data_IF_880160724423
#
_entry.id   IF_880160724423
#
_cell.length_a   1.000
_cell.length_b   1.000
_cell.length_c   1.000
_cell.angle_alpha   90.00
_cell.angle_beta   90.00
_cell.angle_gamma   90.00
#
_symmetry.space_group_name_H-M   'P 1'
#
loop_
_entity.id
_entity.type
_entity.pdbx_description
1 polymer ?
#
# COMPACT_ATOMS: atom_id res chain seq x y z
N UNK A 1 5.96 -16.38 -4.27
CA UNK A 1 5.35 -15.03 -4.19
C UNK A 1 4.30 -14.86 -3.12
N UNK A 2 5.06 -13.83 -2.40
CA UNK A 2 4.25 -12.97 -1.68
C UNK A 2 3.08 -12.44 -1.81
N UNK A 3 2.30 -13.52 -1.77
CA UNK A 3 0.58 -12.73 -1.73
C UNK A 3 0.64 -12.15 -0.54
N UNK A 4 1.02 -10.65 -0.64
CA UNK A 4 0.13 -9.71 0.51
C UNK A 4 -1.15 -9.80 1.00
N UNK A 5 -1.32 -11.01 2.32
CA UNK A 5 -2.29 -11.03 2.56
C UNK A 5 -3.52 -9.86 2.52
N UNK A 6 -4.35 -9.38 1.91
CA UNK A 6 -5.24 -7.97 1.88
C UNK A 6 -5.21 -7.05 2.61
N UNK A 7 -5.03 -7.34 3.96
CA UNK A 7 -5.01 -6.52 5.12
C UNK A 7 -3.62 -5.82 5.15
N UNK A 8 -2.36 -6.82 4.75
CA UNK A 8 -1.08 -5.75 4.89
C UNK A 8 -1.13 -5.36 3.89
N UNK A 9 -1.56 -5.31 2.42
CA UNK A 9 -1.32 -4.42 1.45
C UNK A 9 -2.76 -3.33 1.51
N UNK A 10 -3.74 -3.66 1.80
CA UNK A 10 -4.79 -2.31 2.63
C UNK A 10 -3.46 -1.39 3.69
N UNK A 11 -2.68 -1.48 4.36
CA UNK A 11 -1.99 -0.91 5.49
C UNK A 11 -0.83 -0.41 5.21
N UNK A 12 -0.32 -1.09 4.05
CA UNK A 12 0.76 -0.23 2.95
C UNK A 12 0.18 1.20 2.16
N UNK A 13 -1.17 0.48 1.44
CA UNK A 13 -1.37 1.64 0.55
C UNK A 13 -1.89 2.72 1.36
N UNK A 14 -2.52 2.90 2.79
CA UNK A 14 -2.86 3.66 3.96
C UNK A 14 -1.85 4.28 4.28
N UNK A 15 -0.34 3.84 4.64
CA UNK A 15 0.97 4.16 4.75
C UNK A 15 1.15 5.24 4.02
N UNK A 16 1.24 5.02 2.53
CA UNK A 16 1.81 5.56 1.45
C UNK A 16 1.01 7.24 1.53
N UNK A 17 -0.12 6.69 1.12
CA UNK A 17 -0.70 7.80 1.54
C UNK A 17 -0.96 8.74 2.60
N UNK A 18 -0.72 8.65 3.67
CA UNK A 18 -0.28 9.33 4.84
C UNK A 18 1.25 10.08 4.25
N UNK A 19 1.62 9.03 4.42
CA UNK A 19 3.36 10.07 3.77
C UNK A 19 3.58 10.63 2.93
N UNK A 20 2.35 10.23 1.49
CA UNK A 20 2.59 11.41 0.77
C UNK A 20 2.17 13.01 1.09
N UNK A 21 1.08 12.59 1.81
CA UNK A 21 1.20 14.36 2.53
C UNK A 21 1.63 14.83 3.32
N UNK A 22 2.29 14.29 4.25
CA UNK A 22 3.13 14.82 5.12
C UNK A 22 4.44 15.37 4.13
N UNK A 23 4.65 14.65 3.32
CA UNK A 23 5.85 15.13 2.31
C UNK A 23 5.81 16.30 1.57
N UNK A 24 4.30 16.75 0.95
CA UNK A 24 3.83 17.80 0.63
C UNK A 24 3.46 18.87 1.52
N UNK A 25 3.97 19.03 2.98
CA UNK A 25 4.06 19.91 3.52
C UNK A 25 5.38 20.15 4.09
N UNK A 26 6.41 18.72 4.51
CA UNK A 26 8.01 19.37 5.41
C UNK A 26 8.71 18.39 4.92
N UNK A 27 8.50 17.75 3.55
CA UNK A 27 9.46 16.46 3.99
C UNK A 27 10.88 16.73 4.04
N UNK A 28 11.29 16.09 5.46
CA UNK A 28 12.93 15.99 5.69
C UNK A 28 13.50 14.99 5.01
N UNK A 29 14.73 14.52 4.69
CA UNK A 29 15.91 13.34 4.23
C UNK A 29 15.29 12.23 4.71
N UNK A 30 14.94 12.00 6.16
CA UNK A 30 14.64 10.88 6.63
C UNK A 30 13.24 10.50 5.75
N UNK A 31 12.30 11.58 6.24
CA UNK A 31 11.14 11.35 5.60
C UNK A 31 11.30 10.86 3.90
N UNK A 32 12.26 11.30 3.09
CA UNK A 32 11.97 11.02 1.61
C UNK A 32 12.74 9.44 1.68
N UNK A 33 13.54 8.85 2.76
CA UNK A 33 13.92 7.68 2.81
C UNK A 33 12.81 6.66 2.80
N UNK A 34 11.81 7.00 4.00
CA UNK A 34 10.91 5.76 4.63
C UNK A 34 9.36 5.67 3.46
N UNK A 35 9.29 7.19 2.64
CA UNK A 35 8.69 6.89 1.37
C UNK A 35 9.27 6.39 0.35
N UNK A 36 10.41 6.26 0.12
CA UNK A 36 10.29 5.64 -0.56
C UNK A 36 11.07 3.96 -0.44
N UNK A 37 10.81 3.51 1.06
CA UNK A 37 10.83 2.18 1.12
C UNK A 37 9.47 1.40 1.23
N UNK A 38 8.15 2.20 1.82
CA UNK A 38 7.11 1.90 1.67
C UNK A 38 6.78 1.84 -0.10
N UNK A 39 7.11 2.71 -0.83
CA UNK A 39 6.85 2.33 -2.62
C UNK A 39 7.45 1.38 -2.88
N UNK A 40 8.15 0.96 -2.81
CA UNK A 40 9.10 -0.11 -2.75
C UNK A 40 8.69 -1.30 -2.73
N UNK A 41 8.55 -1.34 -0.94
CA UNK A 41 7.60 -2.30 -0.86
C UNK A 41 6.14 -2.94 -1.37
N UNK A 42 5.71 -1.77 -1.72
CA UNK A 42 4.18 -1.82 -2.55
C UNK A 42 4.56 -2.21 -4.26
N UNK A 43 5.70 -1.99 -4.34
CA UNK A 43 6.15 -2.65 -5.78
C UNK A 43 5.72 -3.96 -5.72
N UNK A 44 6.90 -4.48 -4.79
CA UNK A 44 7.16 -5.85 -4.77
C UNK A 44 6.10 -6.65 -4.21
N UNK A 45 4.87 -6.18 -3.43
CA UNK A 45 3.57 -6.84 -2.96
C UNK A 45 2.94 -6.96 -3.79
N UNK A 46 2.92 -6.06 -5.08
CA UNK A 46 2.28 -5.98 -6.12
C UNK A 46 2.82 -6.95 -7.42
N UNK A 47 3.92 -6.72 -7.34
CA UNK A 47 4.61 -7.50 -8.32
C UNK A 47 4.54 -6.68 -9.47
N UNK A 48 4.82 -5.29 -9.43
CA UNK A 48 4.87 -4.10 -10.03
C UNK A 48 6.31 -3.31 -10.18
N UNK A 49 6.37 -2.64 -11.44
CA UNK A 49 7.73 -1.70 -11.44
C UNK A 49 7.97 -0.27 -10.71
N UNK A 50 6.71 0.34 -10.52
CA UNK A 50 6.17 1.14 -10.42
C UNK A 50 5.00 1.60 -9.28
N UNK A 51 5.47 2.64 -8.74
CA UNK A 51 4.83 2.89 -7.52
C UNK A 51 3.23 3.10 -7.53
N UNK A 52 2.88 3.92 -8.78
CA UNK A 52 1.79 4.55 -9.69
C UNK A 52 0.70 3.14 -10.07
N UNK A 53 1.32 2.52 -10.84
CA UNK A 53 1.47 0.79 -11.22
C UNK A 53 0.88 -0.27 -9.59
N UNK A 54 1.59 0.06 -8.65
CA UNK A 54 1.35 -0.48 -7.59
C UNK A 54 0.21 -0.29 -6.85
N UNK A 55 -0.46 1.22 -6.94
CA UNK A 55 -1.33 1.76 -6.06
C UNK A 55 -2.52 1.31 -7.45
N UNK A 56 -2.43 1.20 -8.63
CA UNK A 56 -3.97 0.45 -9.53
C UNK A 56 -3.53 -1.16 -9.40
N UNK A 57 -2.79 -1.77 -9.06
CA UNK A 57 -3.07 -3.31 -9.01
C UNK A 57 -3.52 -3.55 -7.67
N UNK A 58 -3.16 -2.59 -6.23
CA UNK A 58 -3.44 -1.98 -4.89
C UNK A 58 -5.01 -2.44 -5.04
N UNK A 59 -5.92 -1.27 -5.85
CA UNK A 59 -7.08 -0.99 -5.72
C UNK A 59 -7.97 -2.30 -6.08
N UNK A 60 -7.33 -2.80 -7.37
CA UNK A 60 -7.69 -4.20 -7.75
C UNK A 60 -7.87 -5.62 -6.78
N UNK A 61 -7.14 -5.33 -5.97
CA UNK A 61 -7.14 -6.82 -4.90
C UNK A 61 -7.56 -5.99 -3.79
N UNK A 62 -7.69 -4.92 -3.47
CA UNK A 62 -8.44 -4.89 -2.20
C UNK A 62 -10.06 -4.50 -2.31
N UNK A 63 -10.73 -5.43 -1.68
CA UNK A 63 -12.35 -5.47 -1.44
C UNK A 63 -13.16 -3.93 -1.54
N UNK A 64 -11.82 -3.30 -1.07
CA UNK A 64 -12.86 -1.67 -0.75
C UNK A 64 -12.94 -0.69 -2.29
N UNK A 65 -13.29 -1.16 -3.19
CA UNK A 65 -14.58 -0.41 -4.11
C UNK A 65 -15.79 -0.28 -3.47
N UNK A 66 -16.31 -1.81 -2.46
CA UNK A 66 -17.32 -1.89 -1.28
C UNK A 66 -16.52 -1.96 -0.26
N UNK A 67 -16.93 -1.12 0.77
CA UNK A 67 -17.14 -1.69 2.13
C UNK A 67 -17.34 -3.21 2.00
N UNK A 68 -17.14 -4.29 3.20
CA UNK A 68 -17.95 -5.11 3.48
C UNK A 68 -16.82 -6.41 2.87
N UNK A 69 -15.78 -7.18 3.22
CA UNK A 69 -15.70 -8.11 3.03
C UNK A 69 -15.60 -9.28 4.53
N UNK A 70 -17.00 -9.62 4.79
CA UNK A 70 -16.80 -10.27 6.07
C UNK A 70 -16.82 -11.75 5.90
N UNK A 71 -15.37 -12.27 6.05
CA UNK A 71 -15.25 -13.65 6.20
C UNK A 71 -13.97 -13.81 6.40
N UNK A 72 -13.34 -14.34 7.86
CA UNK A 72 -12.91 -15.71 7.89
C UNK A 72 -13.19 -16.06 9.55
N UNK A 73 -14.31 -16.33 9.70
CA UNK A 73 -14.67 -17.78 10.42
C UNK A 73 -13.46 -18.91 10.47
N UNK A 74 -12.88 -19.04 11.09
CA UNK A 74 -12.11 -20.56 11.18
C UNK A 74 -13.22 -21.25 12.20
N UNK A 75 -13.54 -22.73 12.10
CA UNK A 75 -14.30 -22.91 12.78
C UNK A 75 -13.96 -23.23 14.24
#
# INVERSE_FOLDING_TARGET
MLLAHPVLLQDLVERYKALAMLRADQGSAASRQEFQDIAYSLCVATGTSDVDAALVAASHRLPGARTTDDSLLTA
#
